data_IF_067608671172
#
_entry.id   IF_067608671172
#
_cell.length_a   1.000
_cell.length_b   1.000
_cell.length_c   1.000
_cell.angle_alpha   90.00
_cell.angle_beta   90.00
_cell.angle_gamma   90.00
#
_symmetry.space_group_name_H-M   'P 1'
#
loop_
_entity.id
_entity.type
_entity.pdbx_description
1 polymer ?
#
# COMPACT_ATOMS: atom_id res chain seq x y z
N UNK A 1 -5.35 -1.75 -14.47
CA UNK A 1 -4.66 -2.18 -13.09
C UNK A 1 -3.17 -3.43 -13.37
N UNK A 2 -3.17 -4.05 -14.03
CA UNK A 2 -2.33 -5.61 -14.50
C UNK A 2 -1.07 -5.20 -14.66
N UNK A 3 -0.92 -4.13 -15.52
CA UNK A 3 0.43 -3.87 -16.05
C UNK A 3 0.79 -2.89 -14.83
N UNK A 4 0.03 -2.43 -13.74
CA UNK A 4 0.97 -1.64 -12.70
C UNK A 4 1.81 -2.93 -11.59
N UNK A 5 0.72 -3.55 -11.52
CA UNK A 5 0.75 -4.81 -10.76
C UNK A 5 2.42 -5.58 -11.10
N UNK A 6 1.96 -5.74 -12.47
CA UNK A 6 3.32 -6.35 -13.30
C UNK A 6 4.52 -5.58 -13.16
N UNK A 7 4.36 -4.26 -13.42
CA UNK A 7 5.43 -3.56 -13.23
C UNK A 7 6.10 -3.78 -11.72
N UNK A 8 5.54 -3.63 -10.71
CA UNK A 8 5.55 -3.40 -9.35
C UNK A 8 6.36 -4.93 -8.89
N UNK A 9 5.54 -6.27 -9.24
CA UNK A 9 6.51 -7.45 -9.10
C UNK A 9 7.79 -7.37 -9.86
N UNK A 10 7.78 -7.07 -11.05
CA UNK A 10 9.69 -7.15 -11.35
C UNK A 10 10.96 -6.69 -10.33
N UNK A 11 11.71 -7.44 -10.47
CA UNK A 11 12.79 -7.06 -9.63
C UNK A 11 13.37 -6.07 -10.54
N UNK A 12 13.91 -6.11 -12.17
CA UNK A 12 14.42 -5.37 -12.76
C UNK A 12 13.98 -4.62 -13.75
N UNK A 13 14.00 -3.23 -12.90
CA UNK A 13 13.02 -1.75 -13.50
C UNK A 13 13.57 -0.90 -13.63
N UNK A 14 13.53 0.06 -14.27
CA UNK A 14 13.91 1.82 -14.28
C UNK A 14 13.00 2.30 -13.30
N UNK A 15 13.86 3.07 -12.68
CA UNK A 15 12.99 3.59 -10.91
C UNK A 15 12.10 4.47 -11.32
N UNK A 16 10.53 5.00 -11.15
CA UNK A 16 9.97 5.71 -11.97
C UNK A 16 8.56 6.34 -10.72
N UNK A 17 8.51 5.77 -9.99
CA UNK A 17 7.12 5.78 -8.97
C UNK A 17 8.09 5.69 -7.70
N UNK A 18 7.31 6.81 -6.63
CA UNK A 18 7.97 6.27 -5.21
C UNK A 18 7.91 5.06 -4.68
N UNK A 19 6.94 4.12 -4.94
CA UNK A 19 7.18 2.68 -4.99
C UNK A 19 8.33 1.88 -5.06
N UNK A 20 8.69 2.07 -6.22
CA UNK A 20 9.65 1.82 -7.12
C UNK A 20 11.11 1.49 -6.08
N UNK A 21 11.21 2.78 -5.66
CA UNK A 21 12.22 3.89 -4.55
C UNK A 21 12.57 2.82 -3.38
N UNK A 22 11.02 2.53 -3.08
CA UNK A 22 11.05 1.51 -1.51
C UNK A 22 11.13 -0.32 -1.83
N UNK A 23 10.80 -0.29 -3.06
CA UNK A 23 10.88 -1.90 -3.60
C UNK A 23 12.32 -2.35 -4.16
N UNK A 24 13.33 -1.45 -4.14
CA UNK A 24 14.81 -1.69 -4.33
C UNK A 24 15.67 -2.43 -3.56
N UNK A 25 14.96 -1.96 -1.72
CA UNK A 25 15.46 -2.59 -0.78
C UNK A 25 14.54 -3.32 0.16
N UNK A 26 12.85 -3.60 -0.66
CA UNK A 26 11.83 -3.96 0.42
C UNK A 26 11.69 -5.86 -1.15
N UNK A 27 10.85 -6.45 -0.06
CA UNK A 27 10.24 -7.41 -1.01
C UNK A 27 8.44 -7.46 -0.75
N UNK A 28 8.10 -7.62 -1.96
CA UNK A 28 6.43 -7.69 -1.48
C UNK A 28 6.31 -8.94 -0.71
N UNK A 29 5.32 -8.85 -0.47
CA UNK A 29 4.46 -10.31 0.31
C UNK A 29 3.39 -10.46 0.16
N UNK A 30 2.34 -9.31 -0.09
CA UNK A 30 0.80 -9.87 -0.43
C UNK A 30 0.85 -8.55 -1.27
N UNK A 31 0.10 -8.65 -2.00
CA UNK A 31 -0.72 -8.21 -3.30
C UNK A 31 -2.21 -7.73 -2.71
N UNK A 32 -3.04 -6.91 -2.37
CA UNK A 32 -4.24 -6.73 -2.02
C UNK A 32 -4.76 -6.06 -3.79
N UNK A 33 -5.98 -6.95 -4.38
CA UNK A 33 -6.38 -5.55 -5.16
C UNK A 33 -8.10 -5.48 -4.78
N UNK A 34 -8.51 -4.50 -5.56
CA UNK A 34 -9.69 -4.10 -5.23
C UNK A 34 -10.77 -3.15 -5.78
N UNK A 35 -11.64 -2.72 -5.72
CA UNK A 35 -12.48 -1.72 -6.36
C UNK A 35 -12.56 -0.49 -5.22
N UNK A 36 -11.89 -0.27 -4.08
CA UNK A 36 -12.16 0.69 -3.60
C UNK A 36 -10.88 1.36 -3.74
N UNK A 37 -11.79 3.01 -3.83
CA UNK A 37 -10.55 4.04 -4.07
C UNK A 37 -9.54 4.22 -3.22
N UNK A 38 -8.11 4.15 -3.23
CA UNK A 38 -7.08 4.39 -2.42
C UNK A 38 -6.84 4.96 -1.41
N UNK A 39 -7.64 6.30 -1.39
CA UNK A 39 -7.95 7.27 -0.49
C UNK A 39 -9.00 7.00 0.87
N UNK A 40 -10.25 6.08 0.28
CA UNK A 40 -11.10 5.37 1.11
C UNK A 40 -10.53 3.97 2.26
N UNK A 41 -9.45 3.82 1.50
CA UNK A 41 -8.38 2.31 2.40
C UNK A 41 -7.48 3.12 3.12
N UNK A 42 -6.70 4.64 2.79
CA UNK A 42 -5.96 5.15 3.63
C UNK A 42 -6.54 5.76 4.46
N UNK A 43 -7.61 6.33 4.43
CA UNK A 43 -8.39 6.78 5.52
C UNK A 43 -8.94 5.89 6.99
N UNK A 44 -8.81 4.77 6.49
CA UNK A 44 -9.32 3.53 7.07
C UNK A 44 -7.80 3.26 8.23
N UNK A 45 -6.55 2.87 7.62
CA UNK A 45 -5.74 2.82 7.93
C UNK A 45 -4.90 3.82 8.70
N UNK A 46 -5.60 4.80 8.05
CA UNK A 46 -5.22 5.90 9.23
C UNK A 46 -5.44 5.87 10.80
N UNK A 47 -6.00 5.39 10.94
CA UNK A 47 -6.52 4.88 12.48
C UNK A 47 -5.93 3.81 13.38
N UNK A 48 -5.26 2.65 12.66
CA UNK A 48 -4.50 1.90 13.41
C UNK A 48 -3.07 2.09 13.01
N UNK A 49 -2.45 2.49 12.03
CA UNK A 49 -1.35 2.88 11.75
C UNK A 49 0.02 4.06 11.74
N UNK A 50 0.70 4.07 11.97
CA UNK A 50 1.60 5.22 11.69
C UNK A 50 2.19 5.54 10.16
N UNK A 51 2.08 7.01 9.54
CA UNK A 51 2.86 7.22 8.72
C UNK A 51 4.00 7.83 7.95
N UNK A 52 4.29 7.60 6.53
CA UNK A 52 5.10 8.40 6.45
C UNK A 52 4.56 9.86 5.64
N UNK A 53 4.50 10.62 5.89
CA UNK A 53 4.22 12.12 5.42
C UNK A 53 4.11 12.50 3.83
N UNK A 54 3.29 12.64 3.00
CA UNK A 54 3.93 13.14 1.81
C UNK A 54 4.33 11.88 0.95
N UNK A 55 4.19 10.56 1.21
CA UNK A 55 4.56 9.37 0.54
C UNK A 55 3.67 9.25 -0.50
N UNK A 56 3.35 9.54 -1.90
CA UNK A 56 2.45 8.85 -2.54
C UNK A 56 1.29 9.48 -2.89
N UNK A 57 1.12 10.27 -2.24
CA UNK A 57 -0.13 11.38 -2.23
C UNK A 57 -0.25 12.57 -2.83
N UNK A 58 0.66 12.75 -3.93
CA UNK A 58 1.11 13.59 -4.99
C UNK A 58 -0.16 14.17 -5.94
N UNK A 59 -1.23 13.40 -6.11
CA UNK A 59 -2.42 13.64 -6.56
C UNK A 59 -3.58 13.71 -5.93
N UNK A 60 -3.39 13.76 -4.47
CA UNK A 60 -4.82 13.55 -3.89
C UNK A 60 -4.48 14.46 -2.31
N UNK A 61 -4.89 14.58 -1.46
CA UNK A 61 -5.39 15.12 -0.42
C UNK A 61 -5.36 14.72 0.98
N UNK A 62 -4.40 13.11 0.91
CA UNK A 62 -4.18 12.30 1.50
C UNK A 62 -2.85 12.47 2.28
N UNK A 63 -2.74 12.70 3.58
CA UNK A 63 -1.37 12.73 4.37
C UNK A 63 -0.65 11.88 4.20
N UNK A 64 -0.70 11.14 3.24
CA UNK A 64 0.27 9.66 3.24
C UNK A 64 -0.44 8.11 2.72
N UNK A 65 0.20 7.47 1.61
CA UNK A 65 -0.03 6.37 0.55
C UNK A 65 1.10 5.26 1.41
N UNK A 66 1.95 5.25 2.36
CA UNK A 66 2.39 4.73 2.93
C UNK A 66 2.66 4.61 4.41
N UNK A 67 1.97 3.55 4.92
CA UNK A 67 1.77 2.97 6.46
C UNK A 67 2.89 2.00 6.81
N UNK A 68 3.43 1.82 7.99
CA UNK A 68 4.03 0.76 8.64
C UNK A 68 4.12 0.57 10.36
N UNK A 69 4.63 -0.52 10.45
CA UNK A 69 4.26 -1.07 11.65
C UNK A 69 5.26 -1.81 12.16
N UNK A 70 6.08 -1.91 13.40
CA UNK A 70 7.38 -2.69 13.25
C UNK A 70 6.51 -4.36 13.31
N UNK A 71 5.23 -4.36 14.13
CA UNK A 71 4.96 -5.88 14.26
C UNK A 71 4.07 -5.99 12.77
N UNK A 72 5.13 -6.91 12.13
CA UNK A 72 4.50 -7.75 11.41
C UNK A 72 2.78 -8.46 10.80
N UNK A 73 3.10 -8.94 12.02
CA UNK A 73 1.65 -9.96 12.86
C UNK A 73 0.38 -9.23 12.89
N UNK A 74 0.62 -8.14 13.16
CA UNK A 74 -0.75 -6.96 13.72
C UNK A 74 -0.60 -6.19 12.24
N UNK A 75 0.10 -6.10 11.76
CA UNK A 75 -0.14 -5.52 10.31
C UNK A 75 -0.97 -6.55 9.74
N UNK A 76 -0.68 -7.58 9.50
CA UNK A 76 -1.29 -8.46 8.68
C UNK A 76 -2.61 -9.24 8.87
N UNK A 77 -2.32 -9.03 10.27
CA UNK A 77 -3.85 -9.10 10.26
C UNK A 77 -4.89 -8.04 10.57
N UNK A 78 -5.00 -6.95 10.95
CA UNK A 78 -5.28 -5.68 10.63
C UNK A 78 -5.81 -5.40 9.23
N UNK A 79 -4.73 -5.63 8.15
CA UNK A 79 -5.11 -5.45 6.60
C UNK A 79 -5.74 -6.49 6.20
N UNK A 80 -5.63 -7.98 6.44
CA UNK A 80 -6.26 -8.85 6.37
C UNK A 80 -8.23 -8.67 6.49
N UNK A 81 -8.04 -8.61 7.55
CA UNK A 81 -9.29 -8.05 8.06
C UNK A 81 -9.71 -6.97 7.48
N UNK A 82 -9.63 -6.07 6.98
CA UNK A 82 -10.04 -4.46 6.48
C UNK A 82 -10.04 -5.00 5.07
N UNK A 83 -9.61 -5.96 4.28
CA UNK A 83 -10.02 -6.05 2.91
C UNK A 83 -10.81 -7.23 2.90
N UNK A 84 -11.13 -8.36 4.22
CA UNK A 84 -11.99 -9.31 4.06
C UNK A 84 -13.53 -8.48 4.43
N UNK A 85 -13.32 -7.61 5.60
CA UNK A 85 -14.63 -7.26 6.00
C UNK A 85 -15.59 -6.16 4.91
N UNK A 86 -14.66 -6.01 3.99
CA UNK A 86 -15.07 -4.70 2.81
C UNK A 86 -15.49 -5.75 1.41
N UNK A 87 -15.25 -6.66 1.72
CA UNK A 87 -15.63 -7.51 0.47
C UNK A 87 -14.99 -6.90 -0.62
N UNK A 88 -13.64 -7.02 -0.97
CA UNK A 88 -12.82 -6.18 -1.73
C UNK A 88 -12.16 -7.27 -2.18
N UNK A 89 -12.46 -7.97 -3.56
CA UNK A 89 -12.25 -9.10 -4.47
C UNK A 89 -10.68 -9.79 -4.02
#
# INVERSE_FOLDING_TARGET
MEARISRHLRKEKKIHWHIDYLLACARIKDVYVGELKECDIVTKLADYFPFVRGFGSSDCDCESHLFYDEDYGLLSEIVGNLFDRFEIP
#
